data_IF_961827293771
#
_entry.id   IF_961827293771
#
_cell.length_a   1.000
_cell.length_b   1.000
_cell.length_c   1.000
_cell.angle_alpha   90.00
_cell.angle_beta   90.00
_cell.angle_gamma   90.00
#
_symmetry.space_group_name_H-M   'P 1'
#
loop_
_entity.id
_entity.type
_entity.pdbx_description
1 polymer ?
#
# COMPACT_ATOMS: atom_id res chain seq x y z
N UNK A 1 -12.06 0.63 -10.40
CA UNK A 1 -12.03 0.20 -9.36
C UNK A 1 -11.15 1.57 -9.43
N UNK A 2 -11.52 2.33 -7.71
CA UNK A 2 -11.34 3.69 -7.41
C UNK A 2 -9.86 3.56 -6.76
N UNK A 3 -9.30 4.19 -6.30
CA UNK A 3 -8.37 4.17 -5.37
C UNK A 3 -8.97 4.14 -4.06
N UNK A 4 -9.82 5.16 -3.70
CA UNK A 4 -9.78 4.39 -2.35
C UNK A 4 -10.83 2.85 -2.28
N UNK A 5 -11.57 2.82 -3.14
CA UNK A 5 -12.30 1.14 -3.17
C UNK A 5 -10.86 0.34 -3.28
N UNK A 6 -10.01 0.51 -3.98
CA UNK A 6 -8.43 -0.25 -3.85
C UNK A 6 -8.13 -0.19 -2.37
N UNK A 7 -7.94 0.90 -1.74
CA UNK A 7 -7.83 0.93 -0.19
C UNK A 7 -8.50 0.71 0.77
N UNK A 8 -9.69 0.25 0.50
CA UNK A 8 -10.36 -0.31 1.45
C UNK A 8 -10.34 -1.86 1.34
N UNK A 9 -10.30 -2.11 0.30
CA UNK A 9 -9.78 -3.66 -0.15
C UNK A 9 -9.01 -4.29 0.66
N UNK A 10 -7.24 -3.59 0.37
CA UNK A 10 -6.31 -3.62 0.94
C UNK A 10 -5.71 -3.59 2.56
N UNK A 11 -6.61 -2.67 2.94
CA UNK A 11 -6.59 -3.00 4.74
C UNK A 11 -7.69 -4.26 4.87
N UNK A 12 -8.22 -4.45 4.37
CA UNK A 12 -9.11 -5.58 4.99
C UNK A 12 -8.23 -6.73 5.36
N UNK A 13 -7.21 -6.92 4.65
CA UNK A 13 -5.92 -8.35 4.91
C UNK A 13 -5.12 -7.80 5.27
N UNK A 14 -5.06 -8.77 6.85
CA UNK A 14 -4.31 -8.55 7.91
C UNK A 14 -2.57 -8.95 7.27
N UNK A 15 -1.86 -7.91 7.83
CA UNK A 15 -0.36 -7.84 7.19
C UNK A 15 0.66 -7.96 8.39
N UNK A 16 0.38 -8.06 9.31
CA UNK A 16 1.36 -7.55 10.70
C UNK A 16 3.01 -8.49 10.57
N UNK A 17 3.93 -8.13 10.29
CA UNK A 17 4.73 -8.77 10.77
C UNK A 17 5.45 -8.88 11.99
N UNK A 18 6.45 -9.92 11.74
CA UNK A 18 7.11 -10.49 13.16
C UNK A 18 8.07 -10.48 13.59
N UNK A 19 8.89 -9.54 14.16
CA UNK A 19 10.44 -9.20 14.66
C UNK A 19 11.32 -10.69 14.81
N UNK A 20 10.55 -10.99 15.77
CA UNK A 20 11.19 -12.63 16.18
C UNK A 20 11.38 -13.75 15.05
N UNK A 21 10.47 -13.35 14.10
CA UNK A 21 10.90 -14.39 13.12
C UNK A 21 11.89 -14.53 12.48
N UNK A 22 12.33 -15.79 11.80
CA UNK A 22 13.50 -15.99 10.82
C UNK A 22 13.03 -15.92 9.53
N UNK A 23 11.98 -16.16 8.85
CA UNK A 23 11.61 -15.66 7.60
C UNK A 23 10.96 -15.24 6.58
N UNK A 24 11.33 -14.92 6.10
CA UNK A 24 11.10 -13.98 4.58
C UNK A 24 9.81 -14.49 3.80
N UNK A 25 8.64 -14.21 3.91
CA UNK A 25 8.22 -13.17 4.12
C UNK A 25 8.20 -13.61 6.25
N UNK A 26 8.30 -12.75 7.44
CA UNK A 26 8.32 -12.64 8.43
C UNK A 26 6.70 -13.53 8.77
N UNK A 27 5.63 -13.17 8.42
CA UNK A 27 4.62 -13.45 8.50
C UNK A 27 3.78 -14.20 7.45
N UNK A 28 3.62 -15.40 7.28
CA UNK A 28 2.40 -16.44 5.90
C UNK A 28 1.58 -15.42 6.06
N UNK A 29 0.50 -14.19 6.50
CA UNK A 29 -0.55 -13.29 6.18
C UNK A 29 0.10 -12.96 5.15
N UNK A 30 1.08 -12.48 5.02
CA UNK A 30 1.67 -11.19 4.31
C UNK A 30 1.46 -11.72 2.80
N UNK A 31 1.53 -13.05 2.30
CA UNK A 31 1.46 -13.90 1.15
C UNK A 31 -0.27 -13.85 0.16
N UNK A 32 -0.83 -13.75 1.68
CA UNK A 32 -2.51 -13.57 1.21
C UNK A 32 -2.80 -12.36 0.33
N UNK A 33 -2.04 -11.27 0.39
CA UNK A 33 -2.05 -9.57 -0.09
C UNK A 33 -1.34 -9.72 -1.12
N UNK A 34 0.05 -10.31 -0.99
CA UNK A 34 1.27 -10.55 -1.98
C UNK A 34 0.17 -11.22 -3.40
N UNK A 35 -0.19 -12.14 -3.25
CA UNK A 35 -0.94 -12.67 -3.83
C UNK A 35 -2.59 -11.86 -5.03
N UNK A 36 -3.13 -11.44 -3.51
CA UNK A 36 -4.40 -10.26 -4.54
C UNK A 36 -3.88 -9.31 -5.44
N UNK A 37 -2.28 -8.70 -4.92
CA UNK A 37 -1.76 -7.81 -5.74
C UNK A 37 -1.06 -8.35 -7.11
N UNK A 38 -0.96 -9.40 -6.96
CA UNK A 38 -0.54 -10.12 -8.48
C UNK A 38 -2.19 -10.84 -9.46
N UNK A 39 -2.61 -10.94 -8.67
CA UNK A 39 -4.41 -10.68 -9.41
C UNK A 39 -5.10 -9.53 -9.71
N UNK A 40 -4.70 -8.17 -9.13
CA UNK A 40 -5.20 -7.26 -9.58
C UNK A 40 -4.11 -6.70 -11.19
N UNK A 41 -3.02 -6.58 -10.69
CA UNK A 41 -2.47 -6.42 -11.42
C UNK A 41 -2.41 -7.55 -12.46
N UNK A 42 -2.31 -8.36 -13.14
CA UNK A 42 -2.73 -9.47 -13.72
C UNK A 42 -4.21 -9.01 -14.60
N UNK A 43 -5.15 -8.75 -13.76
CA UNK A 43 -6.90 -8.06 -14.63
C UNK A 43 -6.72 -6.53 -15.16
N UNK A 44 -5.55 -6.30 -14.64
CA UNK A 44 -5.13 -4.82 -15.61
C UNK A 44 -4.08 -5.04 -16.66
N UNK A 45 -4.44 -6.34 -16.85
CA UNK A 45 -2.72 -6.60 -18.05
C UNK A 45 -1.66 -6.40 -17.97
N UNK A 46 -1.06 -6.38 -16.51
CA UNK A 46 0.28 -6.63 -16.31
C UNK A 46 0.93 -7.98 -16.43
N UNK A 47 1.10 -8.85 -17.03
CA UNK A 47 1.38 -10.12 -17.67
C UNK A 47 2.73 -10.75 -16.98
N UNK A 48 3.70 -10.38 -16.62
CA UNK A 48 4.37 -10.58 -15.70
C UNK A 48 4.37 -10.47 -13.89
N UNK A 49 3.22 -10.19 -13.94
CA UNK A 49 2.55 -9.74 -11.96
C UNK A 49 3.13 -11.30 -11.83
N UNK A 50 4.03 -11.31 -10.53
CA UNK A 50 4.37 -12.49 -9.66
C UNK A 50 4.42 -12.01 -8.56
N UNK A 51 4.36 -12.97 -7.34
CA UNK A 51 5.22 -12.55 -6.28
C UNK A 51 6.10 -13.91 -6.28
N UNK A 52 7.84 -13.63 -5.87
CA UNK A 52 8.96 -14.65 -5.63
C UNK A 52 8.46 -15.52 -4.03
N UNK A 53 9.54 -16.56 -4.31
CA UNK A 53 9.62 -17.21 -3.30
C UNK A 53 9.93 -16.39 -1.54
N UNK A 54 10.17 -15.45 -1.47
CA UNK A 54 10.22 -14.49 -0.80
C UNK A 54 9.28 -13.76 -0.10
N UNK A 55 7.94 -13.59 -0.84
CA UNK A 55 7.03 -12.85 -1.07
C UNK A 55 7.04 -11.10 -1.13
N UNK A 56 8.36 -11.03 -2.18
CA UNK A 56 8.13 -9.79 -3.00
C UNK A 56 7.27 -10.10 -4.38
N UNK A 57 6.58 -9.08 -4.55
CA UNK A 57 5.58 -8.60 -5.75
C UNK A 57 6.18 -7.54 -6.52
N UNK A 58 6.02 -8.33 -7.74
CA UNK A 58 6.83 -7.73 -8.85
C UNK A 58 5.98 -7.46 -10.32
N UNK A 59 5.60 -6.60 -11.42
CA UNK A 59 5.11 -6.08 -12.08
C UNK A 59 5.50 -5.27 -13.31
N UNK A 60 5.71 -5.40 -14.39
CA UNK A 60 5.80 -4.31 -15.24
C UNK A 60 4.99 -3.64 -15.93
N UNK A 61 4.69 -2.09 -15.98
CA UNK A 61 3.98 -1.51 -17.19
C UNK A 61 4.73 -1.34 -18.33
N UNK A 62 4.35 -1.70 -19.61
CA UNK A 62 5.03 -1.53 -20.49
C UNK A 62 5.34 -0.20 -21.06
N UNK A 63 6.35 0.19 -21.78
CA UNK A 63 6.24 1.02 -22.63
C UNK A 63 5.23 1.47 -23.67
N UNK A 64 4.78 2.44 -24.04
CA UNK A 64 3.69 2.80 -24.97
C UNK A 64 3.91 3.50 -26.14
N UNK A 65 5.46 3.57 -26.18
CA UNK A 65 6.48 4.74 -27.18
C UNK A 65 7.83 4.20 -27.45
N UNK A 66 8.43 4.95 -28.45
CA UNK A 66 9.50 3.94 -29.03
C UNK A 66 10.89 5.12 -28.49
N UNK A 67 10.41 5.99 -27.69
CA UNK A 67 11.51 7.10 -26.89
C UNK A 67 12.21 6.13 -26.23
N UNK A 68 13.51 6.83 -26.19
CA UNK A 68 14.48 6.37 -24.86
C UNK A 68 13.87 7.31 -23.77
N UNK A 69 13.98 6.10 -22.89
CA UNK A 69 13.02 7.18 -21.52
C UNK A 69 13.64 5.96 -20.61
N UNK A 70 14.28 6.68 -19.34
CA UNK A 70 14.62 5.53 -18.34
C UNK A 70 13.93 5.22 -17.80
N UNK A 71 13.97 3.61 -16.99
CA UNK A 71 13.03 2.51 -16.73
C UNK A 71 13.38 3.17 -14.99
N UNK A 72 11.68 3.71 -14.85
CA UNK A 72 11.84 4.22 -13.03
C UNK A 72 11.11 2.98 -12.37
N UNK A 73 11.39 2.56 -11.19
CA UNK A 73 10.60 1.88 -10.66
C UNK A 73 9.68 2.65 -9.40
N UNK A 74 8.51 2.21 -8.77
CA UNK A 74 7.61 2.84 -7.42
C UNK A 74 7.79 1.26 -6.86
N UNK A 75 7.70 1.83 -5.19
CA UNK A 75 7.95 0.35 -4.41
C UNK A 75 7.33 1.01 -2.95
N UNK A 76 6.40 0.39 -2.57
CA UNK A 76 5.70 0.46 -1.53
C UNK A 76 5.86 -1.05 -0.73
N UNK A 77 5.52 -0.86 0.58
CA UNK A 77 5.22 -2.23 1.87
C UNK A 77 4.01 -2.37 2.20
N UNK A 78 3.89 -3.53 2.38
CA UNK A 78 2.65 -4.69 2.43
C UNK A 78 2.34 -5.03 3.71
N UNK A 79 2.94 -5.12 4.37
CA UNK A 79 3.48 -5.06 5.98
C UNK A 79 2.73 -4.28 6.86
N UNK A 80 2.52 -4.41 8.00
CA UNK A 80 2.22 -3.57 8.92
C UNK A 80 2.87 -3.41 10.32
N UNK A 81 2.77 -2.83 10.73
CA UNK A 81 3.76 -2.69 11.95
C UNK A 81 3.16 -4.12 13.31
N UNK A 82 3.89 -4.20 14.25
CA UNK A 82 3.73 -5.03 15.00
C UNK A 82 3.68 -4.25 16.26
N UNK A 83 3.30 -3.13 16.46
CA UNK A 83 3.16 -2.35 17.66
C UNK A 83 1.66 -2.08 18.12
N UNK A 84 0.91 -2.31 17.32
CA UNK A 84 -0.96 -2.48 17.61
C UNK A 84 -1.39 -3.34 16.94
N UNK A 85 -2.30 -3.64 16.92
CA UNK A 85 -3.46 -4.96 16.63
C UNK A 85 -3.72 -4.63 15.00
N UNK A 86 -3.29 -5.24 14.22
CA UNK A 86 -3.59 -5.06 12.63
C UNK A 86 -4.45 -6.14 12.11
N UNK A 87 -5.58 -6.58 12.62
CA UNK A 87 -6.64 -7.91 12.36
C UNK A 87 -7.93 -7.31 12.86
N UNK A 88 -9.17 -7.32 12.15
CA UNK A 88 -10.26 -7.27 11.96
C UNK A 88 -10.16 -5.85 11.96
N UNK A 89 -10.27 -5.24 10.81
CA UNK A 89 -9.65 -4.07 10.93
C UNK A 89 -11.10 -3.52 10.18
N UNK A 90 -11.94 -2.08 10.93
CA UNK A 90 -13.39 -1.83 10.56
C UNK A 90 -12.72 -0.17 10.15
N UNK A 91 -12.20 0.08 9.06
CA UNK A 91 -12.34 0.47 8.39
C UNK A 91 -13.28 1.61 8.04
N UNK A 92 -14.18 2.76 7.83
CA UNK A 92 -14.88 3.70 7.60
C UNK A 92 -14.32 5.29 6.83
N UNK A 93 -15.45 5.73 6.54
CA UNK A 93 -15.38 7.07 5.54
C UNK A 93 -16.25 8.06 6.00
N UNK A 94 -15.29 9.14 6.69
CA UNK A 94 -16.30 9.65 7.69
C UNK A 94 -17.34 10.96 6.51
N UNK A 95 -18.20 11.51 7.06
CA UNK A 95 -18.46 12.64 6.49
C UNK A 95 -17.57 14.12 5.93
N UNK A 96 -17.75 14.99 5.34
CA UNK A 96 -16.74 15.93 5.45
C UNK A 96 -16.54 16.28 6.77
N UNK A 97 -14.71 16.44 6.97
CA UNK A 97 -14.80 16.82 8.35
C UNK A 97 -14.77 18.21 8.76
N UNK A 98 -15.43 18.42 9.96
CA UNK A 98 -15.55 19.86 10.07
C UNK A 98 -14.70 20.29 11.45
N UNK A 99 -13.68 20.19 11.82
CA UNK A 99 -12.31 20.69 12.34
C UNK A 99 -12.57 20.11 14.04
N UNK A 100 -13.81 19.34 14.51
CA UNK A 100 -14.04 18.75 15.52
C UNK A 100 -13.43 17.93 16.56
N UNK A 101 -13.72 16.84 16.95
CA UNK A 101 -13.25 15.81 17.72
C UNK A 101 -13.80 14.67 16.50
N UNK A 102 -13.20 13.27 16.50
CA UNK A 102 -13.63 12.59 15.77
C UNK A 102 -13.91 11.35 16.78
N UNK A 103 -15.01 10.95 17.04
CA UNK A 103 -15.34 10.23 18.04
C UNK A 103 -15.05 8.54 16.61
N UNK A 104 -14.00 7.80 17.38
CA UNK A 104 -13.81 6.60 16.71
C UNK A 104 -14.69 5.22 17.20
N UNK A 105 -14.88 5.35 18.71
CA UNK A 105 -15.36 4.10 19.30
C UNK A 105 -16.50 5.13 20.66
N UNK A 106 -17.42 4.74 20.79
CA UNK A 106 -17.95 5.41 21.68
C UNK A 106 -18.03 4.83 22.59
N UNK A 107 -18.03 3.37 23.11
CA UNK A 107 -18.25 2.78 23.81
C UNK A 107 -16.71 2.39 24.92
N UNK A 108 -15.46 2.29 23.90
CA UNK A 108 -13.96 2.57 24.56
C UNK A 108 -13.66 4.09 24.78
N UNK A 109 -14.50 5.50 24.82
CA UNK A 109 -14.64 6.50 24.45
C UNK A 109 -12.61 6.70 23.71
N UNK A 110 -12.80 6.38 22.54
CA UNK A 110 -11.70 6.83 21.78
C UNK A 110 -12.10 7.65 20.99
N UNK A 111 -11.12 8.81 20.56
CA UNK A 111 -11.26 10.02 19.79
C UNK A 111 -9.90 10.20 19.14
N UNK A 112 -10.16 10.80 17.97
CA UNK A 112 -9.26 11.56 17.26
C UNK A 112 -8.98 12.81 17.65
N UNK A 113 -8.82 14.01 18.21
CA UNK A 113 -9.46 15.50 18.35
C UNK A 113 -7.95 16.33 17.82
N UNK A 114 -8.29 17.26 17.82
CA UNK A 114 -7.43 18.34 16.52
C UNK A 114 -6.33 18.81 17.60
N UNK A 115 -6.36 18.49 19.08
CA UNK A 115 -6.12 19.28 20.60
C UNK A 115 -4.53 18.43 20.17
N UNK A 116 -4.75 17.32 20.16
CA UNK A 116 -4.00 15.86 19.98
C UNK A 116 -3.08 16.02 18.93
N UNK A 117 -3.76 16.16 17.93
CA UNK A 117 -3.41 16.13 16.38
C UNK A 117 -3.55 17.58 15.32
N UNK A 118 -2.72 17.92 15.83
CA UNK A 118 -2.98 19.46 15.42
C UNK A 118 -3.46 19.62 13.45
N UNK A 119 -2.39 18.50 13.08
CA UNK A 119 -2.95 18.20 11.48
C UNK A 119 -3.77 17.86 11.25
N UNK A 120 -5.05 17.60 11.66
CA UNK A 120 -6.41 17.12 11.45
C UNK A 120 -7.01 18.32 10.76
N UNK A 121 -6.63 19.49 11.24
CA UNK A 121 -6.94 20.78 11.03
C UNK A 121 -6.72 21.23 9.24
N UNK A 122 -5.91 20.50 8.90
CA UNK A 122 -5.66 20.87 7.32
C UNK A 122 -5.88 19.56 6.23
N UNK A 123 -7.20 19.24 7.19
CA UNK A 123 -8.04 18.04 6.81
C UNK A 123 -9.60 18.65 6.68
N UNK A 124 -9.92 19.86 6.87
CA UNK A 124 -11.18 20.50 7.47
C UNK A 124 -11.85 20.45 5.67
N UNK A 125 -13.38 20.14 5.90
CA UNK A 125 -13.69 19.65 4.37
C UNK A 125 -13.46 18.17 3.67
N UNK A 126 -12.69 18.12 4.18
CA UNK A 126 -12.30 16.23 2.93
C UNK A 126 -13.30 15.38 4.27
N UNK A 127 -12.93 14.13 3.14
CA UNK A 127 -14.01 13.01 3.59
C UNK A 127 -11.92 12.08 4.47
N UNK A 128 -12.27 11.10 5.22
CA UNK A 128 -11.08 10.69 6.30
C UNK A 128 -11.57 9.35 6.03
N UNK A 129 -10.61 8.72 6.14
CA UNK A 129 -10.80 7.47 6.37
C UNK A 129 -10.11 6.96 7.58
N UNK A 130 -10.88 6.43 8.64
CA UNK A 130 -10.37 6.32 9.80
C UNK A 130 -10.83 4.63 10.31
N UNK A 131 -10.77 3.97 11.29
CA UNK A 131 -10.94 3.14 11.85
C UNK A 131 -11.89 3.20 13.06
N UNK A 132 -12.08 2.06 14.27
CA UNK A 132 -12.93 2.26 15.57
C UNK A 132 -11.76 2.51 16.40
N UNK A 133 -10.51 2.53 16.53
CA UNK A 133 -9.54 3.53 17.01
C UNK A 133 -8.87 1.77 17.97
N UNK A 134 -9.60 0.59 17.56
CA UNK A 134 -8.71 -0.79 18.44
C UNK A 134 -7.91 -1.43 17.62
N UNK A 135 -7.45 -0.77 16.37
CA UNK A 135 -6.36 -1.48 15.28
C UNK A 135 -5.98 -0.61 14.23
N UNK A 136 -4.70 -0.57 14.53
CA UNK A 136 -4.20 0.15 13.30
C UNK A 136 -5.12 0.04 11.67
N UNK A 137 -5.11 1.17 11.30
CA UNK A 137 -5.52 1.33 9.73
C UNK A 137 -4.80 0.48 8.67
N UNK A 138 -3.63 1.09 8.78
CA UNK A 138 -2.89 0.05 7.78
C UNK A 138 -2.77 0.71 6.83
N UNK A 139 -3.05 2.30 6.95
CA UNK A 139 -2.37 3.60 5.78
C UNK A 139 -1.28 3.46 5.52
N UNK A 140 -0.32 3.32 6.27
CA UNK A 140 1.30 2.96 6.10
C UNK A 140 1.66 1.49 6.21
N UNK A 141 2.10 0.58 4.58
CA UNK A 141 2.13 1.24 3.52
C UNK A 141 1.17 1.24 2.28
N UNK A 142 -0.23 0.78 3.08
CA UNK A 142 -1.38 0.35 1.82
C UNK A 142 -2.22 1.31 0.80
N UNK A 143 -1.68 2.72 1.63
CA UNK A 143 -2.13 3.91 1.00
C UNK A 143 -1.15 3.72 -0.55
N UNK A 144 0.46 3.68 -0.51
CA UNK A 144 1.30 4.04 -1.44
C UNK A 144 0.75 2.25 -2.64
N UNK A 145 0.59 1.38 -1.88
CA UNK A 145 0.33 0.32 -2.88
C UNK A 145 -1.06 0.35 -3.55
N UNK A 146 -2.11 1.38 -2.77
CA UNK A 146 -3.21 1.24 -3.76
C UNK A 146 -3.11 3.02 -4.89
N UNK A 147 -1.86 3.61 -4.56
CA UNK A 147 -1.76 4.48 -5.49
C UNK A 147 -1.08 4.02 -6.24
N UNK A 148 0.13 3.29 -6.32
CA UNK A 148 0.90 2.71 -7.20
C UNK A 148 0.29 1.97 -8.15
N UNK A 149 -0.65 0.99 -7.73
CA UNK A 149 -1.96 0.26 -8.43
C UNK A 149 -2.86 0.81 -9.49
N UNK A 150 -3.23 2.36 -8.81
CA UNK A 150 -3.72 3.07 -9.33
C UNK A 150 -3.39 3.77 -10.81
N UNK A 151 -2.31 4.13 -10.21
CA UNK A 151 -1.14 5.35 -11.58
C UNK A 151 -1.00 4.17 -12.67
N UNK A 152 -0.56 2.42 -12.28
CA UNK A 152 -0.25 1.65 -12.98
C UNK A 152 -1.96 1.42 -14.39
N UNK A 153 -2.78 1.55 -13.52
CA UNK A 153 -4.15 1.33 -14.20
C UNK A 153 -4.22 2.92 -15.27
N UNK A 154 -3.82 3.83 -14.59
CA UNK A 154 -4.19 5.22 -15.78
C UNK A 154 -2.88 5.49 -16.79
N UNK A 155 -1.88 4.41 -16.02
CA UNK A 155 -0.61 4.65 -17.30
C UNK A 155 -1.38 3.20 -18.34
N UNK A 156 -1.91 2.20 -18.35
CA UNK A 156 -2.15 1.18 -18.92
C UNK A 156 -3.24 1.65 -19.96
N UNK A 157 -4.13 2.90 -19.68
CA UNK A 157 -5.09 2.83 -20.07
C UNK A 157 -4.93 4.18 -20.81
N UNK A 158 -4.04 5.10 -20.53
CA UNK A 158 -3.57 6.54 -21.09
C UNK A 158 -2.76 6.36 -22.54
N UNK A 159 -3.32 7.19 -23.61
CA UNK A 159 -2.73 7.63 -24.57
C UNK A 159 -1.30 8.29 -24.86
N UNK A 160 -0.92 8.72 -23.43
CA UNK A 160 -0.14 9.57 -23.73
C UNK A 160 1.32 8.70 -23.39
N UNK A 161 2.39 9.65 -24.19
CA UNK A 161 3.37 8.18 -24.19
C UNK A 161 3.81 8.12 -22.70
N UNK A 162 4.40 6.72 -22.32
CA UNK A 162 5.16 7.09 -20.92
C UNK A 162 6.46 5.76 -21.79
N UNK A 163 7.26 5.99 -20.70
CA UNK A 163 8.35 4.85 -20.63
C UNK A 163 8.06 3.62 -20.13
N UNK A 164 8.82 2.74 -19.66
CA UNK A 164 9.09 1.49 -18.59
C UNK A 164 8.69 1.75 -17.20
N UNK A 165 7.64 1.29 -16.59
CA UNK A 165 7.36 1.44 -15.13
C UNK A 165 7.61 0.35 -14.34
N UNK A 166 8.58 -0.34 -13.80
CA UNK A 166 8.76 -1.07 -12.58
C UNK A 166 7.69 -1.23 -11.67
N UNK A 167 7.46 -2.09 -11.17
CA UNK A 167 6.46 -2.34 -9.75
C UNK A 167 6.95 -3.03 -8.70
N UNK A 168 7.35 -2.72 -7.29
CA UNK A 168 7.25 -4.04 -6.65
C UNK A 168 6.91 -3.47 -5.04
N UNK A 169 6.11 -4.64 -4.82
CA UNK A 169 5.67 -4.50 -3.27
C UNK A 169 7.06 -5.23 -2.10
N UNK A 170 7.08 -4.91 -1.23
CA UNK A 170 8.22 -5.85 -0.57
C UNK A 170 7.15 -5.66 0.85
N UNK A 171 7.28 -7.29 1.48
CA UNK A 171 7.33 -7.67 2.77
C UNK A 171 8.16 -6.96 3.97
N UNK A 172 8.02 -6.85 5.10
CA UNK A 172 8.48 -6.87 6.30
C UNK A 172 9.16 -5.18 6.47
N UNK A 173 9.16 -4.65 5.96
CA UNK A 173 9.56 -3.35 6.03
C UNK A 173 9.47 -2.85 7.64
N UNK A 174 8.48 -2.99 7.92
CA UNK A 174 8.22 -2.29 9.30
C UNK A 174 8.78 -2.84 10.45
N UNK A 175 9.72 -3.95 10.01
CA UNK A 175 10.72 -4.68 11.15
C UNK A 175 12.13 -4.20 10.57
N UNK A 176 12.37 -3.87 9.52
CA UNK A 176 13.51 -3.41 8.86
C UNK A 176 14.27 -4.03 7.87
N UNK A 177 13.56 -5.16 7.41
CA UNK A 177 13.54 -5.80 6.23
C UNK A 177 13.59 -5.90 4.99
N UNK A 178 12.55 -5.05 4.72
CA UNK A 178 12.00 -4.86 3.42
C UNK A 178 13.20 -4.85 2.29
N UNK A 179 14.10 -4.52 2.40
CA UNK A 179 15.32 -4.57 1.30
C UNK A 179 16.23 -6.08 1.58
N UNK A 180 16.08 -6.47 2.28
CA UNK A 180 17.23 -7.66 2.94
C UNK A 180 16.94 -8.89 1.58
N UNK A 181 15.98 -9.14 1.26
CA UNK A 181 16.00 -10.27 -0.57
C UNK A 181 15.25 -9.54 -1.46
N UNK A 182 15.37 -8.33 -1.60
CA UNK A 182 15.10 -7.89 -3.23
C UNK A 182 15.63 -7.62 -4.33
N UNK A 183 15.31 -8.44 -5.31
CA UNK A 183 16.04 -8.59 -6.56
C UNK A 183 16.24 -7.17 -7.43
N UNK A 184 17.62 -6.56 -6.84
CA UNK A 184 17.55 -5.40 -7.71
C UNK A 184 17.65 -5.25 -9.25
N UNK A 185 18.62 -6.54 -9.44
CA UNK A 185 19.13 -6.52 -10.49
C UNK A 185 17.98 -7.07 -11.71
N UNK A 186 17.02 -8.37 -11.19
CA UNK A 186 15.99 -8.92 -12.13
C UNK A 186 15.18 -7.38 -12.17
N UNK A 187 14.68 -6.95 -10.52
CA UNK A 187 13.81 -5.68 -10.76
C UNK A 187 13.85 -4.97 -12.28
N UNK A 188 15.23 -4.18 -12.40
CA UNK A 188 15.60 -3.86 -13.36
C UNK A 188 15.44 -2.31 -13.88
N UNK A 189 15.20 -1.03 -12.73
CA UNK A 189 15.19 -0.01 -12.83
C UNK A 189 16.19 1.17 -12.92
N UNK A 190 16.36 1.52 -13.56
CA UNK A 190 17.66 2.42 -13.38
C UNK A 190 17.45 3.82 -12.29
N UNK A 191 16.32 3.37 -11.31
CA UNK A 191 16.17 4.47 -10.23
C UNK A 191 14.75 4.00 -10.10
N UNK A 192 14.90 4.18 -8.68
CA UNK A 192 12.91 3.56 -8.03
C UNK A 192 13.10 5.06 -6.59
N UNK A 193 11.47 4.82 -6.61
CA UNK A 193 11.03 5.83 -5.52
C UNK A 193 10.32 4.70 -4.53
N UNK A 194 10.23 4.78 -3.81
CA UNK A 194 9.36 4.54 -2.06
C UNK A 194 8.60 5.51 -2.27
N UNK A 195 7.21 4.86 -1.91
CA UNK A 195 5.91 5.67 -1.90
C UNK A 195 5.92 5.30 -0.90
N UNK A 196 5.67 5.99 0.22
CA UNK A 196 5.16 5.79 1.73
C UNK A 196 5.23 7.21 2.71
#
# INVERSE_FOLDING_TARGET
>A
MTVVERFLKLVSYPTTSDEASETCPSTARQLALAQELVRQMQDMGIADAHVDQDGYVYGTVPANCEKDIPVYGLIAHMDTSPDAPGENIRARITEPYDGGDIVLNEEKHIMLSPKEYPQLKNSVGKRLIVTDGTTLLGADDKAGVAEILSAAQLLLTSEKPHGTVKLAFTPDEEIGRGADRFDVAGFGADYAYTVD
#
